data_IF_099711728370
#
_entry.id   IF_099711728370
#
_cell.length_a   1.000
_cell.length_b   1.000
_cell.length_c   1.000
_cell.angle_alpha   90.00
_cell.angle_beta   90.00
_cell.angle_gamma   90.00
#
_symmetry.space_group_name_H-M   'P 1'
#
loop_
_entity.id
_entity.type
_entity.pdbx_description
1 polymer ?
#
# COMPACT_ATOMS: atom_id res chain seq x y z
N UNK A 1 -10.39 21.36 15.88
CA UNK A 1 -10.56 21.45 14.69
C UNK A 1 -11.10 19.61 14.66
N UNK A 2 -12.09 19.40 14.80
CA UNK A 2 -12.19 17.96 15.15
C UNK A 2 -12.81 17.11 13.03
N UNK A 3 -11.52 16.31 12.91
CA UNK A 3 -11.49 15.98 11.36
C UNK A 3 -12.24 14.58 11.31
N UNK A 4 -13.79 15.18 10.46
CA UNK A 4 -15.17 14.31 10.40
C UNK A 4 -14.59 13.54 8.85
N UNK A 5 -14.33 12.66 8.40
CA UNK A 5 -14.29 12.14 7.46
C UNK A 5 -15.12 10.94 7.25
N UNK A 6 -15.91 10.92 7.54
CA UNK A 6 -17.25 9.42 7.84
C UNK A 6 -17.09 8.99 6.21
N UNK A 7 -16.51 7.49 6.65
CA UNK A 7 -16.35 6.25 5.55
C UNK A 7 -18.02 5.85 5.65
N UNK A 8 -18.52 6.29 4.77
CA UNK A 8 -20.23 5.68 4.75
C UNK A 8 -19.81 4.27 3.33
N UNK A 9 -20.22 3.16 4.60
CA UNK A 9 -20.56 1.68 4.12
C UNK A 9 -21.86 1.68 4.08
N UNK A 10 -22.40 1.53 2.91
CA UNK A 10 -23.68 0.80 2.76
C UNK A 10 -23.52 -0.63 2.27
N UNK A 11 -24.24 -1.31 3.11
CA UNK A 11 -24.57 -2.90 2.38
C UNK A 11 -23.15 -3.37 2.28
N UNK A 12 -22.73 -4.24 3.21
CA UNK A 12 -21.59 -5.31 3.66
C UNK A 12 -20.12 -4.87 3.35
N UNK A 13 -19.84 -3.58 3.50
CA UNK A 13 -18.49 -3.12 3.09
C UNK A 13 -17.72 -2.38 4.52
N UNK A 14 -17.50 -3.58 5.47
CA UNK A 14 -17.15 -2.79 6.41
C UNK A 14 -15.53 -2.58 6.40
N UNK A 15 -14.50 -1.66 6.66
CA UNK A 15 -13.21 -1.88 6.69
C UNK A 15 -12.57 -2.48 7.66
N UNK A 16 -11.64 -3.05 6.49
CA UNK A 16 -10.08 -4.32 7.30
C UNK A 16 -8.95 -3.82 7.39
N UNK A 17 -8.00 -3.94 7.89
CA UNK A 17 -6.88 -3.78 7.74
C UNK A 17 -6.61 -2.38 7.81
N UNK A 18 -6.33 -1.13 8.57
CA UNK A 18 -6.22 -0.14 8.27
C UNK A 18 -4.90 0.50 8.45
N UNK A 19 -4.05 1.15 7.36
CA UNK A 19 -2.53 1.03 7.75
C UNK A 19 -2.31 2.55 7.02
N UNK A 20 -1.63 2.77 8.05
CA UNK A 20 -1.11 4.57 7.78
C UNK A 20 0.49 4.17 7.79
N UNK A 21 0.65 5.12 6.42
CA UNK A 21 2.51 5.70 6.40
C UNK A 21 2.18 7.50 6.99
N UNK A 22 2.82 7.40 7.60
CA UNK A 22 3.71 8.98 7.74
C UNK A 22 4.71 9.29 7.53
N UNK A 23 4.58 10.13 6.32
CA UNK A 23 5.80 10.94 5.55
C UNK A 23 6.34 12.22 5.99
N UNK A 24 7.33 12.59 6.97
CA UNK A 24 7.43 13.41 7.44
C UNK A 24 8.60 14.24 6.72
N UNK A 25 9.18 15.52 6.46
CA UNK A 25 9.42 16.74 5.57
C UNK A 25 10.04 17.79 6.40
N UNK A 26 11.10 18.02 6.02
CA UNK A 26 11.13 19.38 6.91
C UNK A 26 11.91 20.22 5.45
N UNK A 27 11.39 21.56 5.41
CA UNK A 27 11.34 22.41 4.44
C UNK A 27 12.78 23.07 4.47
N UNK A 28 13.43 24.17 3.64
CA UNK A 28 15.06 24.90 3.76
C UNK A 28 14.49 26.02 4.53
N UNK A 29 13.40 25.99 5.14
CA UNK A 29 13.89 27.24 6.50
C UNK A 29 13.08 26.38 7.82
N UNK A 30 13.65 25.16 7.41
CA UNK A 30 13.09 24.14 8.93
C UNK A 30 11.57 24.28 9.32
N UNK A 31 10.58 24.32 8.47
CA UNK A 31 9.57 24.25 8.65
C UNK A 31 8.86 22.54 8.33
N UNK A 32 8.88 21.83 9.73
CA UNK A 32 7.91 20.70 9.62
C UNK A 32 6.58 20.38 8.76
N UNK A 33 6.65 19.30 8.08
CA UNK A 33 5.38 19.37 7.40
C UNK A 33 5.52 17.65 7.46
N UNK A 34 3.83 16.99 7.87
CA UNK A 34 3.76 15.86 7.67
C UNK A 34 2.64 15.62 6.79
N UNK A 35 2.41 14.41 6.10
CA UNK A 35 1.97 13.77 4.86
C UNK A 35 1.59 12.37 5.62
N UNK A 36 0.13 12.45 5.49
CA UNK A 36 -0.10 10.63 6.36
C UNK A 36 -0.81 10.10 5.05
N UNK A 37 -0.36 9.15 4.36
CA UNK A 37 -0.96 8.45 3.32
C UNK A 37 -2.12 7.40 4.27
N UNK A 38 -2.91 6.91 3.86
CA UNK A 38 -4.13 5.38 4.54
C UNK A 38 -4.34 4.74 3.52
N UNK A 39 -4.20 3.34 3.70
CA UNK A 39 -4.74 2.56 2.74
C UNK A 39 -5.36 0.97 3.93
N UNK A 40 -6.43 0.27 3.11
CA UNK A 40 -7.54 0.04 3.54
C UNK A 40 -8.17 -1.08 2.44
N UNK A 41 -8.61 -2.17 3.29
CA UNK A 41 -9.77 -3.18 1.94
C UNK A 41 -10.90 -2.79 2.46
N UNK A 42 -11.88 -2.90 1.71
CA UNK A 42 -13.51 -2.92 1.34
C UNK A 42 -13.68 -4.19 0.71
N UNK A 43 -14.69 -4.92 1.39
CA UNK A 43 -15.92 -6.26 0.76
C UNK A 43 -15.07 -7.38 0.88
N UNK A 44 -14.05 -7.34 2.04
CA UNK A 44 -13.06 -8.66 2.03
C UNK A 44 -14.22 -9.94 2.64
N UNK A 45 -15.61 -10.09 2.66
CA UNK A 45 -16.35 -10.74 3.10
C UNK A 45 -17.17 -11.43 1.78
N UNK A 46 -17.14 -10.47 0.66
CA UNK A 46 -17.30 -11.00 -1.08
C UNK A 46 -17.02 -11.91 -1.56
N UNK A 47 -17.41 -12.77 -1.84
CA UNK A 47 -16.74 -13.66 -2.81
C UNK A 47 -16.70 -13.64 -4.10
N UNK A 48 -16.57 -12.33 -4.29
CA UNK A 48 -16.26 -11.56 -5.59
C UNK A 48 -14.57 -11.43 -5.98
N UNK A 49 -13.92 -11.12 -6.83
CA UNK A 49 -12.91 -10.61 -7.51
C UNK A 49 -12.21 -10.02 -6.68
N UNK A 50 -11.12 -10.11 -5.81
CA UNK A 50 -10.25 -9.16 -4.99
C UNK A 50 -10.88 -8.47 -3.64
N UNK A 51 -10.72 -8.08 -2.60
CA UNK A 51 -10.84 -6.32 -1.87
C UNK A 51 -10.71 -5.93 -2.32
N UNK A 52 -11.24 -4.74 -2.92
CA UNK A 52 -10.89 -3.02 -3.00
C UNK A 52 -10.49 -2.78 -2.13
N UNK A 53 -8.59 -2.49 -2.92
CA UNK A 53 -7.68 -1.66 -2.22
C UNK A 53 -8.63 -0.22 -2.09
N UNK A 54 -8.72 0.33 -0.86
CA UNK A 54 -8.70 2.06 -1.27
C UNK A 54 -7.71 2.25 -0.29
N UNK A 55 -7.56 4.20 -0.61
CA UNK A 55 -6.44 4.76 0.12
C UNK A 55 -7.27 6.68 0.12
N UNK A 56 -6.74 6.85 1.19
CA UNK A 56 -6.64 8.68 1.11
C UNK A 56 -5.40 9.21 1.46
N UNK A 57 -5.49 10.70 1.31
CA UNK A 57 -4.30 11.16 1.69
C UNK A 57 -4.34 12.26 2.74
N UNK A 58 -3.63 12.82 4.09
CA UNK A 58 -4.52 13.38 4.16
C UNK A 58 -2.32 14.57 3.93
N UNK A 59 -2.23 15.96 3.96
CA UNK A 59 -1.65 16.45 3.58
C UNK A 59 -0.94 17.69 4.97
N UNK A 60 -1.88 17.45 5.79
CA UNK A 60 -1.57 17.96 7.12
C UNK A 60 -2.26 17.23 8.44
N UNK A 61 -1.38 16.37 8.24
CA UNK A 61 -0.77 15.53 9.57
C UNK A 61 -1.62 14.65 10.37
N UNK A 62 -2.87 14.69 9.19
CA UNK A 62 -4.57 14.54 9.78
C UNK A 62 -5.48 14.93 10.16
N UNK A 63 -5.45 16.25 10.08
CA UNK A 63 -6.38 17.07 10.61
C UNK A 63 -7.37 17.27 9.12
N UNK A 64 -7.47 17.33 7.86
CA UNK A 64 -7.94 16.78 6.43
C UNK A 64 -7.79 15.73 5.92
N UNK A 65 -8.45 15.59 5.45
CA UNK A 65 -8.74 13.84 4.46
C UNK A 65 -8.99 14.24 2.82
N UNK A 66 -8.37 13.73 1.99
CA UNK A 66 -8.58 13.91 0.47
C UNK A 66 -8.28 12.91 -0.32
N UNK A 67 -9.20 12.49 -1.79
CA UNK A 67 -9.05 11.49 -2.23
C UNK A 67 -7.29 11.40 -3.00
N UNK A 68 -6.49 10.30 -3.19
CA UNK A 68 -5.39 10.47 -4.15
C UNK A 68 -5.76 10.35 -4.97
N UNK A 69 -5.46 11.81 -6.14
CA UNK A 69 -5.73 11.76 -7.33
C UNK A 69 -4.59 11.74 -7.67
N UNK A 70 -3.92 10.60 -8.74
CA UNK A 70 -3.02 10.16 -9.25
C UNK A 70 -2.72 8.57 -9.96
N UNK A 71 -2.61 8.38 -10.96
CA UNK A 71 -1.96 6.78 -11.65
C UNK A 71 -2.94 5.76 -11.51
N UNK A 72 -3.22 4.99 -12.55
CA UNK A 72 -4.24 3.82 -12.22
C UNK A 72 -3.54 2.43 -11.03
N UNK A 73 -2.90 2.84 -10.82
CA UNK A 73 -2.42 1.94 -9.85
C UNK A 73 -1.78 2.57 -8.38
N UNK A 74 -2.12 3.78 -7.69
CA UNK A 74 -2.62 4.55 -7.01
C UNK A 74 -3.42 3.70 -5.89
N UNK A 75 -4.61 3.60 -6.18
CA UNK A 75 -5.30 3.16 -5.58
C UNK A 75 -5.60 1.52 -4.56
N UNK A 76 -4.21 0.81 -5.77
CA UNK A 76 -3.85 -0.54 -5.22
C UNK A 76 -2.92 -0.62 -4.24
N UNK A 77 -2.47 0.12 -3.76
CA UNK A 77 -1.18 -0.17 -2.72
C UNK A 77 -1.30 -0.52 -1.29
N UNK A 78 -1.07 -1.24 -0.67
CA UNK A 78 -1.12 -1.67 0.43
C UNK A 78 -0.17 -1.64 1.28
N UNK A 79 -0.20 -0.39 2.40
CA UNK A 79 0.48 0.07 3.15
C UNK A 79 1.51 -0.64 4.06
N UNK A 80 1.05 -1.95 4.08
CA UNK A 80 0.87 -2.48 5.64
C UNK A 80 2.60 -3.18 5.65
N UNK A 81 3.63 -2.57 4.77
CA UNK A 81 4.67 -3.25 4.87
C UNK A 81 5.49 -1.80 4.36
N UNK A 82 4.82 -1.20 3.73
CA UNK A 82 5.44 0.72 3.18
C UNK A 82 6.57 0.98 3.75
N UNK A 83 7.64 1.52 3.83
CA UNK A 83 8.53 1.85 4.26
C UNK A 83 9.08 3.53 3.51
N UNK A 84 9.81 3.94 4.22
CA UNK A 84 10.51 5.24 3.38
C UNK A 84 12.01 5.10 3.85
N UNK A 85 12.55 5.00 2.52
CA UNK A 85 14.13 5.02 2.53
C UNK A 85 15.14 6.53 3.00
N UNK A 86 16.14 5.86 2.85
CA UNK A 86 17.19 7.31 3.28
C UNK A 86 16.97 8.08 2.22
N UNK A 87 17.03 7.59 0.84
CA UNK A 87 17.00 7.69 -0.33
C UNK A 87 15.90 9.14 -0.65
N UNK A 88 14.73 8.27 -0.43
CA UNK A 88 13.23 9.40 0.47
C UNK A 88 12.45 8.58 -1.20
N UNK A 89 12.58 7.44 -1.79
CA UNK A 89 12.32 6.55 -2.46
C UNK A 89 11.04 5.67 -0.99
N UNK A 90 9.65 5.32 -1.66
CA UNK A 90 8.89 4.65 -0.50
C UNK A 90 9.19 3.31 -1.18
N UNK A 91 9.09 2.46 -0.58
CA UNK A 91 8.65 0.70 -1.13
C UNK A 91 7.37 0.24 -0.39
N UNK A 92 7.29 -0.54 -0.95
CA UNK A 92 5.39 -1.22 -0.27
C UNK A 92 5.85 -2.91 -1.09
N UNK A 93 5.61 -3.88 -0.19
CA UNK A 93 5.66 -5.09 -0.53
C UNK A 93 4.21 -5.74 -0.16
N UNK A 94 3.64 -6.02 -1.38
CA UNK A 94 2.30 -6.82 -0.92
C UNK A 94 2.51 -8.13 -1.02
N UNK A 95 2.18 -8.70 0.04
CA UNK A 95 1.70 -9.95 0.03
C UNK A 95 0.55 -10.29 0.05
N UNK A 96 0.24 -11.17 -1.15
CA UNK A 96 -1.42 -11.50 -1.53
C UNK A 96 -1.30 -12.76 -1.04
N UNK A 97 -2.14 -13.13 -0.39
CA UNK A 97 -2.83 -14.28 -0.44
C UNK A 97 -3.97 -14.66 -1.69
N UNK A 98 -2.78 -15.70 -2.27
CA UNK A 98 -3.78 -15.85 -3.78
C UNK A 98 -4.94 -17.18 -3.23
N UNK A 99 -6.14 -17.18 -3.84
CA UNK A 99 -7.28 -17.99 -3.40
C UNK A 99 -6.40 -19.46 -4.42
N UNK A 100 -7.07 -20.56 -4.64
CA UNK A 100 -6.83 -21.64 -4.72
C UNK A 100 -7.16 -21.35 -6.68
N UNK A 101 -5.86 -21.32 -7.76
CA UNK A 101 -6.31 -22.07 -8.71
C UNK A 101 -6.77 -23.16 -9.05
N UNK A 102 -8.02 -23.36 -10.11
CA UNK A 102 -8.37 -24.32 -10.55
C UNK A 102 -7.90 -25.50 -10.55
N UNK A 103 -6.26 -25.60 -10.87
CA UNK A 103 -5.24 -26.55 -11.05
C UNK A 103 -5.05 -27.37 -9.67
N UNK A 104 -4.99 -26.73 -8.60
CA UNK A 104 -4.95 -26.85 -7.01
C UNK A 104 -3.94 -26.23 -6.47
N UNK A 105 -3.25 -25.48 -7.59
CA UNK A 105 -1.49 -25.08 -6.90
C UNK A 105 -1.80 -23.87 -6.63
N UNK A 106 -1.49 -23.44 -5.46
CA UNK A 106 -0.94 -21.92 -4.69
C UNK A 106 0.33 -21.50 -5.70
N UNK A 107 0.08 -20.47 -6.11
CA UNK A 107 1.03 -19.14 -6.67
C UNK A 107 1.12 -18.07 -5.72
N UNK A 108 2.14 -17.91 -5.70
CA UNK A 108 2.71 -16.65 -4.17
C UNK A 108 3.15 -15.63 -5.65
N UNK A 109 2.64 -14.52 -6.17
CA UNK A 109 3.29 -13.31 -6.89
C UNK A 109 3.84 -12.81 -6.21
N UNK A 110 5.54 -11.80 -6.32
CA UNK A 110 6.32 -11.67 -5.38
C UNK A 110 5.65 -9.59 -6.09
N UNK A 111 5.10 -8.79 -5.65
CA UNK A 111 4.73 -7.85 -6.25
C UNK A 111 5.46 -6.82 -5.30
N UNK A 112 6.07 -6.25 -5.33
CA UNK A 112 6.31 -4.73 -4.89
C UNK A 112 6.19 -3.54 -5.71
N UNK A 113 5.78 -2.39 -4.64
CA UNK A 113 5.67 -0.95 -5.39
C UNK A 113 7.04 -0.15 -5.03
N UNK A 114 7.34 0.73 -5.96
CA UNK A 114 8.08 1.97 -5.39
C UNK A 114 7.63 3.02 -5.83
N UNK A 115 7.27 4.48 -4.99
CA UNK A 115 6.94 5.42 -5.23
C UNK A 115 8.26 6.77 -5.26
N UNK A 116 8.83 7.25 -5.88
CA UNK A 116 9.90 8.41 -6.13
C UNK A 116 9.35 9.91 -5.31
N UNK A 117 7.10 9.99 -4.83
CA UNK A 117 6.70 11.39 -5.05
C UNK A 117 6.21 11.14 -3.54
N UNK A 118 7.02 10.67 -2.57
CA UNK A 118 6.07 10.99 -1.41
C UNK A 118 4.78 10.19 -1.58
N UNK A 119 4.62 8.51 -2.52
CA UNK A 119 3.12 8.00 -2.28
C UNK A 119 2.36 8.82 -3.24
N UNK A 120 2.02 9.69 -3.77
CA UNK A 120 1.36 10.29 -4.66
C UNK A 120 1.03 9.14 -6.02
N UNK A 121 2.25 8.97 -6.77
CA UNK A 121 2.62 7.77 -7.88
C UNK A 121 3.13 6.74 -7.58
N UNK A 122 2.74 5.25 -8.00
CA UNK A 122 3.38 4.03 -7.12
C UNK A 122 3.86 3.53 -8.78
N UNK A 123 4.84 2.63 -8.97
CA UNK A 123 5.42 2.15 -9.98
C UNK A 123 5.09 0.22 -9.43
N UNK A 124 4.40 -0.31 -10.00
CA UNK A 124 4.32 -1.77 -9.83
C UNK A 124 5.89 -2.89 -10.16
N UNK A 125 6.01 -3.81 -9.62
CA UNK A 125 7.17 -4.81 -10.18
C UNK A 125 6.83 -5.82 -9.37
N UNK A 126 6.36 -7.04 -10.75
CA UNK A 126 6.13 -8.00 -10.63
C UNK A 126 7.07 -9.18 -11.13
N UNK A 127 8.22 -8.89 -11.14
CA UNK A 127 9.90 -9.63 -11.10
C UNK A 127 10.19 -10.06 -10.23
N UNK A 128 9.70 -10.75 -9.10
CA UNK A 128 10.24 -11.04 -8.22
C UNK A 128 9.17 -12.55 -8.02
N UNK A 129 9.95 -13.87 -8.92
CA UNK A 129 9.42 -14.91 -8.70
C UNK A 129 10.11 -15.50 -7.32
N UNK A 130 9.13 -15.50 -6.45
CA UNK A 130 8.94 -16.45 -5.48
C UNK A 130 8.68 -17.59 -5.71
N UNK A 131 9.70 -18.44 -5.62
CA UNK A 131 9.19 -20.07 -5.46
C UNK A 131 8.90 -20.64 -4.50
N UNK A 132 7.99 -21.60 -4.11
CA UNK A 132 7.75 -21.73 -2.87
C UNK A 132 7.53 -23.06 -3.43
N UNK A 133 8.59 -24.09 -3.56
CA UNK A 133 8.84 -25.01 -3.69
C UNK A 133 8.84 -25.41 -2.16
N UNK A 134 8.95 -26.72 -1.52
CA UNK A 134 8.66 -27.12 -0.37
C UNK A 134 9.61 -26.97 0.65
N UNK A 135 10.69 -25.69 0.37
CA UNK A 135 11.83 -25.28 0.76
C UNK A 135 11.32 -23.74 1.57
N UNK A 136 12.11 -24.02 2.63
CA UNK A 136 11.98 -22.88 3.72
C UNK A 136 12.68 -21.56 2.57
N UNK A 137 11.61 -20.24 2.81
CA UNK A 137 11.98 -18.94 2.13
C UNK A 137 13.25 -18.20 3.39
N UNK A 138 13.99 -18.42 3.43
CA UNK A 138 15.50 -17.96 3.61
C UNK A 138 15.38 -16.69 3.77
N UNK A 139 15.30 -15.81 2.97
CA UNK A 139 15.22 -14.17 2.65
C UNK A 139 14.75 -14.25 1.56
N UNK A 140 15.06 -12.52 1.33
CA UNK A 140 14.03 -12.28 0.21
C UNK A 140 15.24 -10.88 -0.22
N UNK A 141 15.74 -11.24 -1.81
CA UNK A 141 16.87 -10.50 -2.09
C UNK A 141 16.09 -9.35 -3.18
N UNK A 142 16.42 -7.60 -3.08
CA UNK A 142 16.13 -6.88 -4.06
C UNK A 142 17.04 -6.64 -4.75
N UNK A 143 16.67 -5.94 -6.20
CA UNK A 143 17.72 -5.43 -7.28
C UNK A 143 18.48 -4.57 -6.56
N UNK A 144 19.87 -4.33 -7.34
CA UNK A 144 20.50 -3.10 -7.09
C UNK A 144 19.73 -1.86 -7.55
N UNK A 145 19.13 -0.83 -6.46
CA UNK A 145 18.33 0.14 -7.27
C UNK A 145 17.22 0.32 -6.50
N UNK A 146 16.82 -0.84 -5.73
CA UNK A 146 15.46 -0.07 -4.89
C UNK A 146 15.55 0.42 -3.61
N UNK A 147 16.79 -0.58 -2.94
CA UNK A 147 17.48 0.26 -2.20
C UNK A 147 18.13 1.18 -2.07
#
# INVERSE_FOLDING_TARGET
MTATGTLNAATLNYVRNPMALAIDSVNASNVFSRKILLSWFINVDNAGPEPMHKRMTSLNGGASWGAITGGTVANNVYLGSAIKLKTGKLIAIEFKPTYLLPSGNLTYPFEYYTSVNNGDNWTKFTNGLVDFSPLQVNGMRFHKGVI
#
